data_IF_924827527168
#
_entry.id   IF_924827527168
#
_cell.length_a   1.000
_cell.length_b   1.000
_cell.length_c   1.000
_cell.angle_alpha   90.00
_cell.angle_beta   90.00
_cell.angle_gamma   90.00
#
_symmetry.space_group_name_H-M   'P 1'
#
loop_
_entity.id
_entity.type
_entity.pdbx_description
1 polymer ?
#
# COMPACT_ATOMS: atom_id res chain seq x y z
N UNK A 1 -53.97 12.05 27.11
CA UNK A 1 -53.27 13.01 27.06
C UNK A 1 -51.72 12.88 27.50
N UNK A 2 -51.73 11.86 28.82
CA UNK A 2 -50.45 11.77 29.33
C UNK A 2 -49.68 10.70 28.68
N UNK A 3 -50.55 10.00 27.92
CA UNK A 3 -49.10 8.81 26.80
C UNK A 3 -48.81 9.53 25.92
N UNK A 4 -49.10 10.32 25.02
CA UNK A 4 -48.65 11.95 24.18
C UNK A 4 -47.51 12.36 24.62
N UNK A 5 -47.72 13.18 25.76
CA UNK A 5 -46.89 13.78 26.72
C UNK A 5 -45.37 12.76 27.46
N UNK A 6 -45.55 11.54 27.60
CA UNK A 6 -44.53 10.39 28.16
C UNK A 6 -43.49 10.29 26.75
N UNK A 7 -44.64 10.29 25.74
CA UNK A 7 -43.72 9.82 24.41
C UNK A 7 -42.58 11.04 24.33
N UNK A 8 -43.13 12.40 24.08
CA UNK A 8 -42.57 13.31 23.97
C UNK A 8 -41.29 13.63 24.99
N UNK A 9 -41.44 13.45 26.01
CA UNK A 9 -40.57 13.45 27.43
C UNK A 9 -39.13 12.56 27.11
N UNK A 10 -39.64 11.24 26.58
CA UNK A 10 -38.75 10.20 26.32
C UNK A 10 -38.14 10.94 25.25
N UNK A 11 -38.89 11.08 24.14
CA UNK A 11 -37.85 11.36 23.14
C UNK A 11 -36.84 12.79 23.07
N UNK A 12 -37.31 13.40 23.74
CA UNK A 12 -36.53 14.27 24.11
C UNK A 12 -35.46 14.10 24.92
N UNK A 13 -35.52 13.21 25.86
CA UNK A 13 -34.13 12.80 27.00
C UNK A 13 -33.48 11.98 26.04
N UNK A 14 -33.63 10.81 25.15
CA UNK A 14 -33.03 10.20 24.46
C UNK A 14 -32.67 11.39 22.91
N UNK A 15 -32.77 11.76 22.75
CA UNK A 15 -32.43 12.95 21.59
C UNK A 15 -31.35 13.86 22.08
N UNK A 16 -31.37 14.35 23.55
CA UNK A 16 -30.67 15.04 24.16
C UNK A 16 -29.31 14.10 24.65
N UNK A 17 -29.46 13.30 25.12
CA UNK A 17 -27.86 12.31 25.06
C UNK A 17 -27.30 12.32 24.10
N UNK A 18 -28.14 11.56 22.73
CA UNK A 18 -27.41 11.44 21.46
C UNK A 18 -27.29 12.59 20.53
N UNK A 19 -27.40 13.92 20.84
CA UNK A 19 -27.23 15.03 20.75
C UNK A 19 -25.79 15.69 21.87
N UNK A 20 -25.67 15.21 22.56
CA UNK A 20 -24.92 15.07 23.69
C UNK A 20 -23.60 14.07 23.83
N UNK A 21 -23.28 12.98 23.25
CA UNK A 21 -22.38 11.94 22.58
C UNK A 21 -22.03 12.29 20.95
N UNK A 22 -22.94 12.87 20.15
CA UNK A 22 -22.33 13.83 19.02
C UNK A 22 -21.61 14.51 19.15
N UNK A 23 -22.35 15.96 20.09
CA UNK A 23 -21.14 17.26 20.75
C UNK A 23 -19.56 16.38 21.15
N UNK A 24 -19.95 15.55 22.27
CA UNK A 24 -18.53 15.26 22.68
C UNK A 24 -17.75 14.55 21.72
N UNK A 25 -18.35 13.51 21.00
CA UNK A 25 -17.25 12.52 20.12
C UNK A 25 -16.51 13.58 18.62
N UNK A 26 -17.63 14.74 18.50
CA UNK A 26 -17.17 15.38 17.37
C UNK A 26 -16.28 16.40 17.35
N UNK A 27 -16.55 17.23 18.35
CA UNK A 27 -15.79 18.11 18.71
C UNK A 27 -14.81 18.22 19.55
N UNK A 28 -14.70 16.74 20.13
CA UNK A 28 -13.47 16.77 21.89
C UNK A 28 -12.80 15.38 21.18
N UNK A 29 -13.66 14.31 21.03
CA UNK A 29 -13.02 12.84 21.05
C UNK A 29 -11.95 12.60 19.37
N UNK A 30 -12.82 12.54 18.10
CA UNK A 30 -12.46 12.48 16.95
C UNK A 30 -11.46 13.94 16.67
N UNK A 31 -11.41 15.03 17.11
CA UNK A 31 -10.10 16.02 17.24
C UNK A 31 -8.86 15.58 17.64
N UNK A 32 -9.26 15.01 18.74
CA UNK A 32 -8.16 14.44 19.27
C UNK A 32 -7.04 13.00 19.31
N UNK A 33 -8.23 12.54 18.83
CA UNK A 33 -7.95 11.07 17.72
C UNK A 33 -6.80 11.28 16.74
N UNK A 34 -7.88 12.31 15.51
CA UNK A 34 -6.86 12.67 14.63
C UNK A 34 -5.25 13.37 14.90
N UNK A 35 -4.66 13.45 16.32
CA UNK A 35 -3.42 13.86 16.90
C UNK A 35 -2.63 12.53 16.37
N UNK A 36 -3.14 11.46 16.40
CA UNK A 36 -2.14 10.34 16.44
C UNK A 36 -2.68 9.28 14.89
N UNK A 37 -4.02 9.66 14.93
CA UNK A 37 -4.19 8.64 13.59
C UNK A 37 -4.94 9.95 11.72
N UNK A 38 -4.01 9.03 11.15
CA UNK A 38 -4.30 9.84 10.05
C UNK A 38 -5.76 9.53 8.82
N UNK A 39 -5.98 10.42 8.51
CA UNK A 39 -7.38 10.02 7.33
C UNK A 39 -8.64 9.49 8.08
N UNK A 40 -8.72 10.35 9.32
CA UNK A 40 -10.04 11.01 9.84
C UNK A 40 -10.50 11.95 9.29
N UNK A 41 -11.51 12.56 9.30
CA UNK A 41 -12.65 13.53 9.09
C UNK A 41 -11.87 14.98 9.22
N UNK A 42 -10.93 14.93 10.30
CA UNK A 42 -10.36 15.94 10.86
C UNK A 42 -8.77 15.67 11.19
N UNK A 43 -8.24 15.24 10.14
CA UNK A 43 -6.90 15.39 9.94
C UNK A 43 -6.30 16.73 9.43
N UNK A 44 -6.97 17.42 8.76
CA UNK A 44 -6.77 18.63 7.93
C UNK A 44 -6.78 19.42 8.88
N UNK A 45 -7.31 19.54 10.22
CA UNK A 45 -7.15 20.58 11.40
C UNK A 45 -5.40 20.80 12.00
N UNK A 46 -5.00 19.16 11.75
CA UNK A 46 -3.67 19.22 11.82
C UNK A 46 -2.74 19.33 11.46
N UNK A 47 -2.72 19.37 9.80
CA UNK A 47 -2.05 19.64 9.11
C UNK A 47 -1.17 20.60 9.24
N UNK A 48 -0.02 19.99 9.72
CA UNK A 48 1.51 21.17 10.13
C UNK A 48 1.82 22.13 8.42
N UNK A 49 2.12 22.99 9.05
CA UNK A 49 2.97 23.68 7.55
C UNK A 49 3.39 23.15 6.92
N UNK A 50 3.80 22.89 5.32
CA UNK A 50 4.58 21.79 4.75
C UNK A 50 6.05 22.03 4.82
N UNK A 51 6.81 22.84 5.67
CA UNK A 51 7.95 22.90 6.00
C UNK A 51 7.94 22.08 7.00
N UNK A 52 7.53 22.08 8.30
CA UNK A 52 7.72 21.36 9.59
C UNK A 52 6.92 19.75 9.09
N UNK A 53 5.52 19.66 7.90
CA UNK A 53 5.59 18.46 7.87
C UNK A 53 6.76 17.90 6.90
N UNK A 54 7.73 18.76 6.36
CA UNK A 54 8.68 17.91 5.38
C UNK A 54 9.98 17.38 6.67
N UNK A 55 10.33 18.34 7.61
CA UNK A 55 10.71 18.08 8.59
C UNK A 55 10.92 17.41 8.99
N UNK A 56 9.66 17.10 9.58
CA UNK A 56 9.19 15.81 10.41
C UNK A 56 9.42 14.02 9.87
N UNK A 57 8.70 14.06 8.16
CA UNK A 57 9.14 13.07 7.24
C UNK A 57 10.87 13.30 7.38
N UNK A 58 11.67 13.54 7.08
CA UNK A 58 13.20 13.21 7.41
C UNK A 58 13.73 12.77 8.43
N UNK A 59 13.23 13.56 9.91
CA UNK A 59 13.17 13.12 10.71
C UNK A 59 13.07 11.35 11.10
N UNK A 60 12.18 11.04 10.75
CA UNK A 60 11.20 10.19 10.44
C UNK A 60 12.11 9.15 9.43
N UNK A 61 12.50 9.39 8.39
CA UNK A 61 13.41 8.98 6.86
C UNK A 61 14.71 8.44 7.44
N UNK A 62 15.26 9.60 8.31
CA UNK A 62 16.54 8.88 8.99
C UNK A 62 16.91 7.96 10.01
N UNK A 63 15.61 8.12 11.14
CA UNK A 63 15.88 6.91 11.75
C UNK A 63 15.24 5.91 10.97
N UNK A 64 14.64 5.30 9.70
CA UNK A 64 14.92 4.46 9.00
C UNK A 64 16.07 3.61 8.11
N UNK A 65 16.37 4.96 7.65
CA UNK A 65 18.25 4.42 7.41
C UNK A 65 18.75 3.83 8.21
N UNK A 66 18.92 4.46 9.50
CA UNK A 66 19.96 4.25 10.58
C UNK A 66 19.75 2.60 10.93
N UNK A 67 18.25 2.32 10.95
CA UNK A 67 17.43 1.21 11.34
C UNK A 67 17.85 -0.04 10.55
N UNK A 68 17.89 0.46 8.92
CA UNK A 68 17.83 -0.46 7.48
C UNK A 68 19.82 -0.60 7.80
N UNK A 69 20.73 0.56 8.03
CA UNK A 69 21.83 0.30 8.03
C UNK A 69 22.39 -0.78 9.30
N UNK A 70 22.04 -0.58 9.89
CA UNK A 70 22.35 -1.26 11.25
C UNK A 70 22.26 -2.77 11.19
N UNK A 71 21.29 -3.11 10.61
CA UNK A 71 20.51 -4.20 10.00
C UNK A 71 21.67 -4.57 8.87
N UNK A 72 21.65 -3.94 7.88
CA UNK A 72 23.07 -4.31 6.75
C UNK A 72 24.18 -4.83 7.24
N UNK A 73 24.78 -3.88 7.98
CA UNK A 73 25.72 -4.34 8.68
C UNK A 73 26.27 -5.24 8.92
N UNK A 74 25.34 -5.64 9.45
CA UNK A 74 24.98 -7.50 10.45
C UNK A 74 24.96 -8.22 9.74
N UNK A 75 24.30 -7.95 8.28
CA UNK A 75 23.71 -8.94 7.49
C UNK A 75 24.61 -9.73 6.57
N UNK A 76 25.59 -11.36 6.81
CA UNK A 76 27.00 -11.74 6.06
C UNK A 76 26.09 -12.08 4.60
N UNK A 77 24.93 -12.26 3.88
CA UNK A 77 24.61 -12.31 3.06
C UNK A 77 24.77 -13.53 2.06
N UNK A 78 25.31 -14.62 2.51
CA UNK A 78 25.83 -16.29 2.64
C UNK A 78 24.56 -17.14 2.93
N UNK A 79 23.43 -16.65 2.56
CA UNK A 79 22.63 -17.82 3.02
C UNK A 79 21.99 -18.68 1.82
N UNK A 80 23.01 -19.48 1.37
CA UNK A 80 22.56 -20.17 0.40
C UNK A 80 21.18 -20.14 -0.85
N UNK A 81 21.69 -19.76 -1.95
CA UNK A 81 21.01 -19.88 -3.51
C UNK A 81 21.35 -21.20 -3.45
N UNK A 82 20.53 -22.33 -2.81
CA UNK A 82 20.32 -23.84 -3.49
C UNK A 82 20.30 -23.76 -4.75
N UNK A 83 21.31 -24.02 -5.92
CA UNK A 83 21.25 -24.19 -6.98
C UNK A 83 20.62 -25.47 -7.11
N UNK A 84 19.69 -25.60 -8.05
CA UNK A 84 18.82 -26.95 -8.24
C UNK A 84 17.01 -26.39 -8.01
N UNK A 85 16.73 -25.87 -7.05
CA UNK A 85 15.23 -25.79 -6.92
C UNK A 85 14.79 -24.44 -7.48
N UNK A 86 13.89 -24.44 -8.51
CA UNK A 86 12.85 -23.48 -8.77
C UNK A 86 12.39 -22.86 -7.69
N UNK A 87 12.67 -21.14 -7.90
CA UNK A 87 12.25 -20.25 -7.14
C UNK A 87 11.07 -20.43 -6.99
N UNK A 88 10.18 -19.81 -5.69
CA UNK A 88 8.63 -19.66 -5.97
C UNK A 88 8.65 -18.25 -6.31
N UNK A 89 9.05 -17.42 -5.70
CA UNK A 89 8.48 -15.35 -5.88
C UNK A 89 10.29 -14.72 -5.85
N UNK A 90 10.37 -14.37 -6.91
CA UNK A 90 11.51 -13.46 -7.29
C UNK A 90 11.24 -12.14 -6.40
N UNK A 91 11.68 -11.55 -6.23
CA UNK A 91 11.45 -10.14 -5.70
C UNK A 91 12.90 -9.43 -5.98
N UNK A 92 11.76 -8.13 -7.07
CA UNK A 92 12.77 -7.27 -7.29
C UNK A 92 12.62 -5.84 -7.47
N UNK A 93 13.17 -5.10 -6.55
CA UNK A 93 13.48 -3.58 -6.39
C UNK A 93 13.98 -3.10 -7.89
N UNK A 94 13.10 -2.04 -8.64
CA UNK A 94 13.41 -1.04 -9.23
C UNK A 94 14.21 -0.37 -8.71
N UNK A 95 15.02 0.82 -8.81
CA UNK A 95 15.43 1.75 -8.03
C UNK A 95 16.53 2.76 -9.62
N UNK A 96 16.40 4.09 -9.05
CA UNK A 96 17.40 5.03 -9.60
C UNK A 96 17.78 6.04 -8.47
N UNK A 97 18.91 6.94 -8.94
CA UNK A 97 19.22 7.62 -7.87
C UNK A 97 18.20 8.67 -8.52
N UNK A 98 18.13 9.52 -6.77
CA UNK A 98 17.31 10.24 -6.39
C UNK A 98 17.88 11.31 -6.01
N UNK A 99 18.69 11.67 -6.06
CA UNK A 99 19.42 13.07 -5.80
C UNK A 99 20.49 13.81 -7.03
N UNK A 100 19.77 12.95 -8.58
CA UNK A 100 20.53 13.38 -9.61
C UNK A 100 20.46 14.84 -9.32
N UNK A 101 19.43 15.78 -9.31
CA UNK A 101 19.29 17.17 -9.76
C UNK A 101 19.76 17.99 -8.63
N UNK A 102 20.10 17.36 -7.89
CA UNK A 102 21.02 17.90 -6.32
C UNK A 102 19.67 18.98 -5.90
N UNK A 103 18.46 18.48 -5.80
CA UNK A 103 17.19 19.56 -5.57
C UNK A 103 17.83 19.81 -4.06
N UNK A 104 18.34 19.68 -3.28
CA UNK A 104 19.06 19.85 -1.71
C UNK A 104 20.01 18.73 -1.85
N UNK A 105 20.58 18.79 -0.19
CA UNK A 105 21.56 18.43 0.25
C UNK A 105 21.28 17.07 1.06
N UNK A 106 19.98 16.65 0.90
CA UNK A 106 19.47 15.35 1.75
C UNK A 106 19.20 14.33 0.79
N UNK A 107 20.06 13.37 1.30
CA UNK A 107 19.87 12.04 0.35
C UNK A 107 18.77 11.28 1.56
N UNK A 108 17.88 10.47 0.79
CA UNK A 108 16.56 9.59 1.24
C UNK A 108 16.74 8.37 1.41
N UNK A 109 18.04 7.63 0.69
CA UNK A 109 18.60 6.59 0.93
C UNK A 109 17.28 5.21 0.50
N UNK A 110 16.42 5.33 -0.13
CA UNK A 110 15.12 4.64 -0.36
C UNK A 110 15.20 3.63 -0.46
N UNK A 111 16.67 3.25 -1.16
CA UNK A 111 16.43 1.60 -1.71
C UNK A 111 17.43 0.89 -0.63
N UNK A 112 18.41 1.72 0.15
CA UNK A 112 19.10 1.11 1.29
C UNK A 112 17.69 0.80 2.50
N UNK A 113 16.44 1.31 2.72
CA UNK A 113 15.74 1.35 3.51
C UNK A 113 15.13 0.15 3.08
N UNK A 114 14.57 0.23 1.65
CA UNK A 114 13.88 -1.01 1.27
C UNK A 114 13.99 -2.67 1.20
N UNK A 115 16.05 -2.24 0.94
CA UNK A 115 16.42 -3.61 0.84
C UNK A 115 16.86 -4.37 2.67
N UNK A 116 17.10 -3.36 2.99
CA UNK A 116 16.98 -3.50 4.62
C UNK A 116 16.23 -4.06 5.31
N UNK A 117 15.06 -3.66 5.47
CA UNK A 117 13.82 -3.88 5.22
C UNK A 117 13.71 -5.27 4.66
N UNK A 118 13.47 -5.35 3.35
CA UNK A 118 12.90 -7.09 2.60
C UNK A 118 13.83 -8.00 3.26
N UNK A 119 15.24 -7.75 3.01
CA UNK A 119 16.25 -8.80 4.03
C UNK A 119 15.86 -9.02 5.42
N UNK A 120 15.51 -8.15 6.49
CA UNK A 120 15.18 -8.65 7.89
C UNK A 120 14.15 -9.18 7.67
N UNK A 121 12.70 -8.71 6.72
CA UNK A 121 11.38 -9.69 6.88
C UNK A 121 11.42 -11.43 6.60
N UNK A 122 12.61 -11.73 5.30
CA UNK A 122 12.83 -12.69 4.51
C UNK A 122 13.39 -13.10 5.57
N UNK A 123 14.27 -12.57 6.54
CA UNK A 123 15.32 -13.60 7.82
C UNK A 123 14.66 -13.67 8.90
N UNK A 124 13.27 -12.81 9.29
CA UNK A 124 12.55 -13.30 10.53
C UNK A 124 11.27 -14.18 10.12
N UNK A 125 11.29 -14.57 8.87
CA UNK A 125 10.13 -15.32 8.32
C UNK A 125 10.04 -16.64 8.69
N UNK A 126 9.17 -17.64 9.57
CA UNK A 126 9.46 -18.86 9.87
C UNK A 126 8.59 -19.31 9.23
N UNK A 127 9.28 -20.69 8.64
CA UNK A 127 7.75 -21.93 8.28
C UNK A 127 7.30 -21.20 7.04
N UNK A 128 7.90 -20.62 6.04
CA UNK A 128 7.76 -20.86 4.32
C UNK A 128 6.94 -21.08 4.08
N UNK A 129 6.00 -21.27 3.12
CA UNK A 129 5.62 -22.39 2.07
C UNK A 129 6.12 -22.45 0.70
N UNK A 130 6.87 -21.16 0.57
CA UNK A 130 7.12 -20.56 -0.56
C UNK A 130 8.79 -20.31 -0.72
N UNK A 131 9.60 -20.38 -1.37
CA UNK A 131 10.59 -20.14 -1.77
C UNK A 131 11.18 -18.54 -1.96
N UNK A 132 11.66 -17.77 -1.71
CA UNK A 132 12.16 -16.43 -2.42
C UNK A 132 13.74 -16.38 -2.42
N UNK A 133 13.33 -15.03 -3.35
CA UNK A 133 14.99 -14.53 -3.54
C UNK A 133 14.82 -13.17 -3.64
N UNK A 134 15.95 -12.43 -3.68
CA UNK A 134 15.70 -10.68 -3.66
C UNK A 134 16.57 -10.56 -4.89
N UNK A 135 16.37 -9.50 -5.38
CA UNK A 135 17.01 -9.09 -6.67
C UNK A 135 17.07 -7.38 -6.39
N UNK A 136 18.16 -6.85 -7.03
CA UNK A 136 18.04 -4.91 -7.04
C UNK A 136 17.85 -4.91 -8.91
N UNK A 137 17.56 -4.12 -9.55
CA UNK A 137 17.11 -3.63 -10.95
C UNK A 137 17.80 -2.29 -10.85
N UNK A 138 18.77 -2.08 -11.14
CA UNK A 138 19.38 -1.11 -11.33
C UNK A 138 19.08 -0.45 -12.82
N UNK A 139 17.90 0.98 -13.09
CA UNK A 139 17.86 0.84 -14.16
C UNK A 139 17.92 2.57 -14.62
N UNK A 140 19.10 3.49 -13.53
CA UNK A 140 19.98 4.42 -13.39
C UNK A 140 20.44 4.22 -14.84
N UNK A 141 20.70 5.86 -15.30
CA UNK A 141 21.01 5.70 -16.92
C UNK A 141 22.98 5.99 -16.55
N UNK A 142 23.58 6.49 -15.44
CA UNK A 142 24.49 6.68 -14.50
C UNK A 142 24.81 5.87 -13.80
N UNK A 143 24.75 4.30 -13.69
CA UNK A 143 25.11 3.36 -12.84
C UNK A 143 26.47 3.96 -12.03
N UNK A 144 27.23 4.27 -12.40
CA UNK A 144 28.75 5.00 -11.54
C UNK A 144 28.39 5.93 -10.60
N UNK A 145 27.35 6.80 -10.46
CA UNK A 145 27.33 7.99 -9.45
C UNK A 145 26.24 7.50 -8.83
N UNK A 146 25.86 6.46 -8.74
CA UNK A 146 24.51 5.84 -7.94
C UNK A 146 25.21 5.14 -6.84
N UNK A 147 26.20 6.16 -5.68
CA UNK A 147 26.84 5.40 -4.38
C UNK A 147 25.65 5.03 -3.81
N UNK A 148 24.66 4.73 -3.46
CA UNK A 148 23.89 3.85 -2.44
C UNK A 148 23.98 2.38 -2.79
N UNK A 149 23.41 2.20 -3.86
CA UNK A 149 23.75 0.64 -4.66
C UNK A 149 25.01 0.31 -4.45
N UNK A 150 26.35 0.96 -4.14
CA UNK A 150 27.11 0.11 -4.21
C UNK A 150 27.58 -1.05 -3.19
N UNK A 151 26.82 -0.52 -1.78
CA UNK A 151 26.99 -1.39 -0.73
C UNK A 151 26.26 -2.42 -0.89
N UNK A 152 25.33 -2.20 -1.60
CA UNK A 152 24.12 -3.70 -1.37
C UNK A 152 24.29 -4.59 -2.79
N UNK A 153 24.78 -4.03 -3.51
CA UNK A 153 25.25 -5.04 -4.94
C UNK A 153 26.06 -6.24 -4.18
N UNK A 154 27.12 -5.87 -3.09
CA UNK A 154 27.82 -7.25 -2.45
C UNK A 154 26.92 -7.95 -1.84
N UNK A 155 25.82 -7.38 -1.79
CA UNK A 155 25.18 -8.46 -0.22
C UNK A 155 23.72 -8.87 -1.62
N UNK A 156 23.26 -8.43 -2.43
CA UNK A 156 21.86 -8.77 -2.86
C UNK A 156 22.29 -8.80 -4.51
N UNK A 157 21.81 -9.89 -5.48
CA UNK A 157 22.31 -10.23 -6.78
C UNK A 157 21.38 -8.69 -7.50
N UNK A 158 22.34 -7.82 -8.37
CA UNK A 158 21.63 -6.73 -9.16
C UNK A 158 21.97 -6.80 -10.65
N UNK A 159 20.67 -6.45 -11.15
CA UNK A 159 20.61 -6.53 -12.83
C UNK A 159 21.28 -4.92 -13.21
N UNK A 160 21.73 -4.24 -14.17
CA UNK A 160 21.78 -3.00 -14.67
C UNK A 160 21.73 -3.28 -16.00
N UNK A 161 20.60 -2.19 -16.20
CA UNK A 161 19.84 -1.89 -17.45
C UNK A 161 20.88 -1.16 -18.08
N UNK A 162 21.56 -0.09 -18.08
CA UNK A 162 22.70 0.75 -19.18
C UNK A 162 24.36 0.46 -18.04
N UNK A 163 24.50 -0.38 -17.83
CA UNK A 163 26.35 -1.00 -17.54
C UNK A 163 27.52 -0.40 -18.46
N UNK A 164 27.04 0.18 -19.36
CA UNK A 164 28.09 0.56 -20.77
C UNK A 164 27.84 1.93 -20.76
N UNK A 165 26.34 2.05 -20.61
CA UNK A 165 26.74 3.89 -21.03
C UNK A 165 27.32 4.91 -20.26
N UNK A 166 28.85 4.87 -20.68
CA UNK A 166 29.75 6.07 -20.60
C UNK A 166 29.79 6.93 -20.99
N UNK A 167 28.49 7.72 -21.80
CA UNK A 167 28.93 8.60 -22.47
C UNK A 167 27.23 8.77 -22.94
N UNK A 168 26.26 9.08 -22.33
CA UNK A 168 25.11 9.79 -22.28
C UNK A 168 25.07 10.93 -21.26
N UNK A 169 25.34 12.24 -21.98
CA UNK A 169 25.16 13.48 -21.12
C UNK A 169 23.81 13.31 -20.66
N UNK A 170 24.13 14.02 -19.39
CA UNK A 170 22.29 13.89 -18.45
C UNK A 170 21.48 14.68 -19.39
N UNK A 171 20.51 13.77 -20.28
CA UNK A 171 19.51 13.97 -21.13
C UNK A 171 18.27 14.37 -20.32
N UNK A 172 17.81 16.21 -20.56
CA UNK A 172 17.12 16.42 -19.90
C UNK A 172 16.01 16.00 -20.27
N UNK A 173 15.09 14.99 -20.20
CA UNK A 173 13.65 14.16 -20.86
C UNK A 173 12.99 15.28 -20.80
N UNK A 174 11.77 15.22 -21.95
CA UNK A 174 10.51 15.30 -21.96
C UNK A 174 9.95 14.62 -20.79
N UNK A 175 9.17 14.83 -20.37
CA UNK A 175 7.64 14.00 -19.63
C UNK A 175 7.45 13.09 -20.35
N UNK A 176 7.35 12.68 -21.56
CA UNK A 176 6.77 11.97 -22.23
C UNK A 176 8.01 10.55 -22.68
N UNK A 177 9.48 11.05 -22.36
CA UNK A 177 10.65 10.05 -22.52
C UNK A 177 10.59 10.08 -21.03
N UNK A 178 10.10 10.16 -20.48
CA UNK A 178 10.33 9.67 -19.10
C UNK A 178 9.83 8.63 -18.74
N UNK A 179 8.13 9.14 -18.92
CA UNK A 179 7.06 8.00 -18.70
C UNK A 179 7.50 6.60 -19.62
N UNK A 180 8.01 7.14 -21.00
CA UNK A 180 8.59 5.48 -21.43
C UNK A 180 9.80 5.27 -21.19
N UNK A 181 10.56 6.02 -20.58
CA UNK A 181 11.89 5.01 -19.97
C UNK A 181 11.25 4.37 -18.34
N UNK A 182 9.99 4.55 -18.20
CA UNK A 182 9.43 4.14 -16.76
C UNK A 182 8.73 2.61 -17.12
N UNK A 183 8.07 3.16 -18.48
CA UNK A 183 7.57 1.92 -18.68
C UNK A 183 8.78 0.77 -19.12
N UNK A 184 9.51 0.99 -19.89
CA UNK A 184 10.69 0.07 -20.59
C UNK A 184 11.84 -0.64 -18.96
N UNK A 185 11.50 0.48 -18.37
CA UNK A 185 12.47 -0.31 -17.33
C UNK A 185 11.62 -1.36 -16.46
N UNK A 186 10.18 -0.74 -16.44
CA UNK A 186 9.58 -2.35 -15.84
C UNK A 186 9.48 -3.20 -16.26
N UNK A 187 9.24 -3.40 -18.00
CA UNK A 187 9.46 -4.88 -18.58
C UNK A 187 10.74 -5.04 -18.30
N UNK A 188 11.95 -4.46 -18.36
CA UNK A 188 13.18 -5.03 -18.22
C UNK A 188 13.61 -5.71 -17.05
N UNK A 189 13.11 -5.17 -16.08
CA UNK A 189 13.33 -5.57 -14.44
C UNK A 189 12.66 -6.95 -14.24
N UNK A 190 11.30 -7.39 -14.96
CA UNK A 190 10.51 -8.20 -14.82
C UNK A 190 11.28 -8.97 -15.52
N UNK A 191 11.74 -9.08 -17.00
CA UNK A 191 11.96 -10.03 -17.98
C UNK A 191 13.42 -10.64 -17.15
N UNK A 192 14.82 -9.59 -16.65
CA UNK A 192 15.49 -10.32 -16.08
C UNK A 192 15.22 -11.15 -14.75
N UNK A 193 14.27 -10.82 -14.32
CA UNK A 193 13.90 -11.62 -12.80
C UNK A 193 13.58 -12.86 -13.42
N UNK A 194 12.71 -13.01 -14.38
CA UNK A 194 12.25 -14.70 -14.99
C UNK A 194 13.50 -15.50 -15.86
N UNK A 195 13.93 -15.09 -16.08
CA UNK A 195 15.57 -15.48 -16.42
C UNK A 195 16.14 -16.18 -15.48
N UNK A 196 15.87 -15.91 -13.92
CA UNK A 196 16.43 -16.45 -12.98
C UNK A 196 15.55 -17.56 -12.25
N UNK A 197 14.81 -18.39 -13.20
CA UNK A 197 14.16 -19.12 -12.94
C UNK A 197 13.06 -19.19 -11.60
N UNK A 198 12.37 -18.45 -12.18
CA UNK A 198 11.21 -18.15 -10.89
C UNK A 198 9.76 -18.07 -11.13
N UNK A 199 8.97 -18.72 -10.26
CA UNK A 199 7.79 -18.79 -10.73
C UNK A 199 6.44 -17.74 -10.82
N UNK A 200 6.82 -16.78 -9.57
CA UNK A 200 6.22 -15.41 -9.68
C UNK A 200 7.15 -14.40 -9.30
N UNK A 201 6.73 -13.19 -9.91
CA UNK A 201 7.43 -11.83 -9.81
C UNK A 201 7.28 -11.02 -8.81
N UNK A 202 7.77 -10.52 -7.60
CA UNK A 202 7.30 -9.53 -6.74
C UNK A 202 8.06 -8.22 -7.04
N UNK A 203 7.23 -7.52 -8.20
CA UNK A 203 7.73 -6.41 -8.63
C UNK A 203 7.84 -5.26 -7.89
N UNK A 204 8.17 -4.21 -7.15
CA UNK A 204 7.96 -3.19 -6.44
C UNK A 204 8.95 -2.10 -7.13
N UNK A 205 9.04 -0.96 -6.39
CA UNK A 205 9.78 0.33 -6.80
C UNK A 205 10.33 0.62 -5.22
N UNK A 206 11.81 1.29 -5.39
CA UNK A 206 12.47 1.44 -4.39
C UNK A 206 11.92 2.67 -3.13
N UNK A 207 10.94 3.53 -3.10
CA UNK A 207 10.10 3.69 -2.39
C UNK A 207 8.86 3.67 -1.69
N UNK A 208 8.57 1.87 -2.14
CA UNK A 208 7.36 1.08 -1.55
C UNK A 208 8.09 0.04 -0.54
N UNK A 209 8.05 0.74 0.67
CA UNK A 209 8.49 0.44 2.03
C UNK A 209 7.98 -0.48 2.31
N UNK A 210 7.97 -2.22 2.87
CA UNK A 210 7.33 -3.23 3.57
C UNK A 210 6.88 -3.25 4.62
N UNK A 211 5.90 -2.96 4.75
CA UNK A 211 5.39 -3.89 6.64
C UNK A 211 5.22 -4.64 7.26
N UNK A 212 5.99 -4.89 8.35
CA UNK A 212 6.18 -5.81 9.19
C UNK A 212 5.40 -7.32 8.75
N UNK A 213 4.27 -7.43 8.33
CA UNK A 213 3.48 -8.55 7.90
C UNK A 213 3.26 -9.05 6.49
N UNK A 214 4.75 -8.12 5.25
CA UNK A 214 4.34 -8.76 4.28
C UNK A 214 4.60 -9.69 4.07
N UNK A 215 6.00 -10.86 3.94
CA UNK A 215 5.99 -11.92 3.51
C UNK A 215 5.38 -12.98 4.52
N UNK A 216 5.00 -12.80 5.25
CA UNK A 216 3.79 -13.65 6.18
C UNK A 216 2.85 -13.40 5.34
N UNK A 217 2.35 -12.30 5.10
CA UNK A 217 0.53 -12.40 4.23
C UNK A 217 1.11 -13.01 2.72
N UNK A 218 2.26 -12.63 2.12
CA UNK A 218 2.04 -12.78 0.38
C UNK A 218 2.06 -14.50 0.24
N UNK A 219 3.03 -14.77 1.33
CA UNK A 219 3.48 -16.50 1.32
C UNK A 219 1.94 -17.40 1.78
N UNK A 220 0.73 -17.13 2.84
CA UNK A 220 -0.25 -17.27 2.50
C UNK A 220 -1.15 -17.03 1.61
N UNK A 221 -1.69 -16.07 0.79
CA UNK A 221 -2.09 -16.23 0.06
C UNK A 221 -1.90 -16.57 -1.48
N UNK A 222 -0.53 -16.38 -1.80
CA UNK A 222 0.07 -17.27 -2.81
C UNK A 222 -0.19 -18.42 -2.86
N UNK A 223 0.23 -19.12 -1.52
CA UNK A 223 -0.03 -20.42 -1.50
C UNK A 223 -1.44 -21.10 -1.13
N UNK A 224 -2.36 -20.15 -0.83
CA UNK A 224 -4.25 -21.00 -1.15
C UNK A 224 -4.51 -20.27 -2.26
N UNK A 225 -3.91 -20.03 -3.06
CA UNK A 225 -4.19 -19.11 -4.50
C UNK A 225 -3.92 -20.50 -5.70
N UNK A 226 -3.02 -21.46 -4.97
CA UNK A 226 -2.17 -22.04 -6.08
C UNK A 226 -1.13 -21.84 -6.46
N UNK A 227 -0.04 -20.26 -6.37
CA UNK A 227 0.17 -20.15 -7.31
C UNK A 227 2.11 -20.40 -6.55
N UNK A 228 1.87 -21.29 -5.57
CA UNK A 228 3.27 -21.80 -5.17
C UNK A 228 3.84 -23.37 -5.83
N UNK A 229 3.20 -23.55 -7.05
CA UNK A 229 3.58 -24.89 -7.65
C UNK A 229 3.09 -26.20 -7.10
N UNK A 230 2.31 -26.51 -5.53
CA UNK A 230 2.02 -27.25 -4.81
C UNK A 230 0.83 -27.70 -5.31
N UNK A 231 -0.19 -26.72 -6.32
CA UNK A 231 -1.41 -27.05 -6.48
C UNK A 231 -1.62 -26.33 -7.80
N UNK A 232 -2.65 -26.70 -8.50
CA UNK A 232 -3.38 -26.10 -9.96
C UNK A 232 -3.54 -24.65 -9.38
N UNK A 233 -3.81 -23.55 -10.76
CA UNK A 233 -4.00 -22.28 -9.73
C UNK A 233 -5.58 -22.46 -9.84
N UNK A 234 -6.23 -21.70 -8.74
CA UNK A 234 -7.93 -21.56 -8.48
C UNK A 234 -8.33 -21.21 -9.34
N UNK A 235 -7.81 -20.14 -9.99
CA UNK A 235 -7.88 -18.98 -11.29
C UNK A 235 -6.94 -18.32 -11.80
N UNK A 236 -7.27 -17.96 -12.84
CA UNK A 236 -6.50 -17.48 -14.15
C UNK A 236 -6.13 -15.63 -13.59
N UNK A 237 -5.07 -15.65 -12.26
CA UNK A 237 -4.50 -14.84 -11.74
C UNK A 237 -3.36 -14.09 -12.66
N UNK A 238 -4.01 -12.88 -13.02
CA UNK A 238 -2.61 -12.10 -13.68
C UNK A 238 -1.38 -11.49 -12.78
N UNK A 239 -2.29 -10.97 -11.81
CA UNK A 239 -1.30 -10.50 -11.30
C UNK A 239 -2.10 -9.72 -9.46
N UNK A 240 -1.48 -9.23 -8.62
CA UNK A 240 -1.93 -9.01 -7.22
C UNK A 240 -1.70 -7.36 -6.68
N UNK A 241 -1.71 -6.66 -6.77
CA UNK A 241 -1.34 -5.40 -6.63
C UNK A 241 -1.41 -5.77 -4.57
N UNK A 242 -0.60 -5.18 -4.07
CA UNK A 242 -0.18 -5.20 -2.97
C UNK A 242 -0.24 -3.80 -2.05
N UNK A 243 0.01 -2.46 -2.81
CA UNK A 243 -0.67 -1.15 -2.27
C UNK A 243 -1.50 -0.56 -3.24
N UNK A 244 -2.37 0.18 -2.36
CA UNK A 244 -3.28 0.95 -3.20
C UNK A 244 -2.88 2.31 -2.35
N UNK A 245 -3.07 4.14 -2.72
CA UNK A 245 -3.02 4.90 -1.89
C UNK A 245 -3.79 5.20 -1.22
N UNK A 246 -3.58 5.70 -0.21
CA UNK A 246 -4.53 5.61 1.41
C UNK A 246 -5.13 6.33 1.37
N UNK A 247 -5.37 7.75 0.87
CA UNK A 247 -5.92 8.38 0.39
C UNK A 247 -7.33 8.17 -0.52
N UNK A 248 -7.27 7.16 -1.20
CA UNK A 248 -8.22 6.75 -2.10
C UNK A 248 -8.61 5.28 -1.24
N UNK A 249 -8.58 4.79 0.18
CA UNK A 249 -8.96 3.60 0.63
C UNK A 249 -10.55 3.77 1.42
N UNK A 250 -11.08 5.12 1.52
CA UNK A 250 -12.04 5.69 2.27
C UNK A 250 -13.64 4.75 2.04
N UNK A 251 -14.22 5.41 2.46
CA UNK A 251 -15.35 4.28 2.79
C UNK A 251 -16.43 5.16 1.03
N UNK A 252 -16.38 5.83 0.89
CA UNK A 252 -17.19 6.99 -0.14
C UNK A 252 -15.79 6.92 -1.34
N UNK A 253 -15.98 6.17 -2.20
CA UNK A 253 -15.14 5.27 -3.24
C UNK A 253 -16.01 4.47 -4.22
N UNK A 254 -15.37 4.51 -5.28
CA UNK A 254 -15.72 3.83 -6.79
C UNK A 254 -16.15 2.48 -6.03
N UNK A 255 -15.58 1.52 -5.37
CA UNK A 255 -14.91 0.09 -5.15
C UNK A 255 -16.19 -0.28 -4.75
N UNK A 256 -17.06 -1.29 -4.92
CA UNK A 256 -18.83 -1.79 -4.79
C UNK A 256 -18.39 -2.68 -2.98
N UNK A 257 -17.06 -3.27 -2.62
CA UNK A 257 -17.30 -4.07 -1.71
C UNK A 257 -17.29 -2.71 -0.32
N UNK A 258 -16.63 -1.30 -0.53
CA UNK A 258 -16.33 -0.64 0.47
C UNK A 258 -18.28 0.18 1.39
N UNK A 259 -18.81 -0.13 0.90
CA UNK A 259 -20.18 0.87 1.58
C UNK A 259 -20.96 -0.51 2.23
N UNK A 260 -20.94 -2.09 2.00
CA UNK A 260 -21.52 -2.94 2.54
C UNK A 260 -20.69 -3.14 3.75
N UNK A 261 -19.37 -2.85 3.56
CA UNK A 261 -18.35 -2.63 4.89
C UNK A 261 -18.87 -1.85 5.80
N UNK A 262 -18.69 -0.31 5.68
CA UNK A 262 -19.32 0.79 5.97
C UNK A 262 -20.69 0.35 6.96
N UNK A 263 -21.86 -0.03 6.19
CA UNK A 263 -23.45 -1.16 6.59
C UNK A 263 -22.77 -1.79 7.84
N UNK A 264 -22.09 -2.52 7.36
CA UNK A 264 -21.49 -3.85 8.57
C UNK A 264 -21.36 -3.38 9.68
N UNK A 265 -20.18 -2.75 9.45
CA UNK A 265 -19.38 -1.93 10.74
C UNK A 265 -20.49 -0.82 11.07
N UNK A 266 -21.11 -0.09 10.36
CA UNK A 266 -22.82 0.47 11.61
C UNK A 266 -23.30 -0.03 12.50
N UNK A 267 -23.64 -1.60 11.74
CA UNK A 267 -24.38 -2.17 12.46
C UNK A 267 -24.16 -2.65 13.29
N UNK A 268 -22.77 -3.25 13.40
CA UNK A 268 -22.19 -3.87 15.00
C UNK A 268 -22.12 -3.03 15.78
N UNK A 269 -21.39 -1.48 15.78
CA UNK A 269 -21.41 -0.30 16.59
C UNK A 269 -22.83 0.13 17.04
N UNK A 270 -23.95 0.00 16.20
CA UNK A 270 -25.21 0.07 16.72
C UNK A 270 -25.68 -0.58 17.87
N UNK A 271 -25.52 -1.84 17.43
CA UNK A 271 -25.88 -2.88 18.62
C UNK A 271 -24.92 -2.86 19.57
N UNK A 272 -23.99 -2.61 19.87
CA UNK A 272 -23.28 -2.23 20.58
C UNK A 272 -23.71 -1.06 21.54
N UNK A 273 -23.92 -0.03 20.83
CA UNK A 273 -24.78 1.16 21.39
C UNK A 273 -26.51 1.18 22.05
N UNK A 274 -26.60 0.48 21.43
CA UNK A 274 -28.20 -0.28 21.63
C UNK A 274 -27.97 -0.68 22.90
N UNK A 275 -27.18 -2.06 23.07
CA UNK A 275 -27.36 -2.87 23.95
C UNK A 275 -26.54 -1.99 25.68
N UNK A 276 -25.64 -1.12 25.35
CA UNK A 276 -25.32 -0.43 26.63
C UNK A 276 -26.43 0.50 27.19
N UNK A 277 -27.25 1.22 25.91
CA UNK A 277 -28.02 2.21 26.22
C UNK A 277 -29.27 1.89 27.33
N UNK A 278 -29.35 1.02 26.72
CA UNK A 278 -31.15 0.12 26.96
C UNK A 278 -30.44 -0.64 28.44
N UNK A 279 -29.40 -0.85 28.84
CA UNK A 279 -28.95 -1.35 29.76
C UNK A 279 -28.93 -0.44 31.12
N UNK A 280 -28.37 0.75 30.79
CA UNK A 280 -28.52 2.09 31.56
C UNK A 280 -29.90 2.85 31.76
N UNK A 281 -30.77 2.37 30.56
CA UNK A 281 -32.15 3.54 30.57
C UNK A 281 -32.80 2.08 29.64
N UNK A 282 -33.75 1.48 30.79
CA UNK A 282 -34.47 0.37 30.34
C UNK A 282 -35.57 1.27 29.68
N UNK A 283 -35.83 0.51 28.13
CA UNK A 283 -37.32 1.54 27.09
C UNK A 283 -38.20 0.55 27.15
N UNK A 284 -39.67 1.04 27.17
CA UNK A 284 -40.94 0.32 26.12
C UNK A 284 -40.28 -0.05 24.72
N UNK A 285 -40.22 -1.30 24.09
CA UNK A 285 -40.28 -1.62 23.22
C UNK A 285 -40.92 -1.19 21.60
N UNK A 286 -41.88 -0.09 21.94
CA UNK A 286 -42.28 0.78 20.74
C UNK A 286 -41.10 1.88 20.63
N UNK A 287 -40.39 2.24 21.31
CA UNK A 287 -39.32 3.14 21.32
C UNK A 287 -37.96 2.86 21.18
N UNK A 288 -37.78 1.66 20.84
CA UNK A 288 -36.26 1.08 20.72
C UNK A 288 -36.18 1.12 19.09
N UNK A 289 -37.17 1.03 18.10
CA UNK A 289 -36.98 1.57 16.76
C UNK A 289 -35.89 3.30 16.90
N UNK A 290 -36.79 3.86 17.18
CA UNK A 290 -35.92 5.04 17.33
C UNK A 290 -34.64 5.26 17.77
N UNK A 291 -34.86 4.86 18.62
CA UNK A 291 -33.02 5.05 19.57
C UNK A 291 -32.20 3.95 18.48
N UNK A 292 -32.06 2.86 17.95
CA UNK A 292 -31.66 1.84 17.01
C UNK A 292 -31.42 2.91 16.01
N UNK A 293 -32.51 3.48 15.09
CA UNK A 293 -32.41 4.06 13.86
C UNK A 293 -31.03 5.13 14.56
N UNK A 294 -31.52 5.70 16.00
CA UNK A 294 -30.68 7.03 15.87
C UNK A 294 -29.20 6.43 16.01
N UNK A 295 -28.89 5.58 16.68
CA UNK A 295 -27.52 4.91 16.96
C UNK A 295 -27.08 4.52 15.55
N UNK A 296 -27.54 4.26 14.88
CA UNK A 296 -27.38 3.53 13.33
C UNK A 296 -26.71 4.85 12.80
N UNK A 297 -27.81 5.82 12.32
CA UNK A 297 -26.74 7.35 11.90
C UNK A 297 -25.83 7.76 12.25
N UNK A 298 -25.66 7.75 13.91
CA UNK A 298 -24.59 8.29 14.48
C UNK A 298 -23.20 7.12 14.39
N UNK A 299 -23.68 5.87 14.38
CA UNK A 299 -22.15 5.16 14.33
C UNK A 299 -21.82 4.91 12.51
N UNK A 300 -23.38 5.00 11.25
CA UNK A 300 -22.25 5.21 10.18
C UNK A 300 -21.40 6.42 10.31
N UNK A 301 -22.12 7.94 10.71
CA UNK A 301 -20.85 9.08 10.49
C UNK A 301 -19.84 8.87 11.26
N UNK A 302 -20.07 7.84 12.49
CA UNK A 302 -18.56 8.13 13.28
C UNK A 302 -18.11 7.06 12.43
N UNK A 303 -18.48 5.72 11.62
CA UNK A 303 -17.11 5.03 11.02
C UNK A 303 -16.68 5.74 10.01
N UNK A 304 -17.69 6.32 9.16
CA UNK A 304 -17.08 7.31 8.63
C UNK A 304 -16.27 8.50 8.18
N UNK A 305 -16.13 9.28 9.73
CA UNK A 305 -15.06 10.14 9.92
C UNK A 305 -13.84 9.48 10.49
N UNK A 306 -14.00 8.31 11.66
CA UNK A 306 -12.67 7.86 11.90
C UNK A 306 -12.28 6.99 10.73
N UNK A 307 -12.64 6.93 9.44
CA UNK A 307 -12.16 6.91 8.43
C UNK A 307 -11.57 5.09 8.22
N UNK A 308 -12.46 4.42 6.91
CA UNK A 308 -11.76 3.18 6.62
C UNK A 308 -10.61 2.62 7.14
N UNK A 309 -9.16 3.54 6.26
CA UNK A 309 -8.10 3.36 6.63
C UNK A 309 -7.66 2.69 8.06
N UNK A 310 -8.27 3.13 9.51
CA UNK A 310 -8.07 2.91 10.76
C UNK A 310 -8.59 1.40 10.69
N UNK A 311 -10.11 1.19 10.45
CA UNK A 311 -10.57 0.03 10.88
C UNK A 311 -10.12 -1.07 9.93
N UNK A 312 -9.16 -1.02 8.78
CA UNK A 312 -8.84 -2.03 8.21
C UNK A 312 -7.29 -2.08 8.81
N UNK A 313 -6.66 -1.28 8.88
CA UNK A 313 -5.63 -1.71 9.94
C UNK A 313 -5.73 -2.69 11.33
N UNK A 314 -7.12 -2.83 11.51
CA UNK A 314 -7.36 -3.86 12.24
C UNK A 314 -7.61 -5.45 12.03
N UNK A 315 -7.56 -5.64 10.45
CA UNK A 315 -7.39 -6.78 9.89
C UNK A 315 -5.21 -7.18 10.02
N UNK A 316 -4.95 -6.40 10.52
CA UNK A 316 -3.08 -6.95 10.36
C UNK A 316 -2.58 -7.57 11.49
N UNK A 317 -3.79 -8.01 12.88
CA UNK A 317 -3.41 -8.92 13.75
C UNK A 317 -3.41 -10.34 13.25
N UNK A 318 -4.14 -10.79 12.06
CA UNK A 318 -3.55 -11.76 11.67
C UNK A 318 -4.02 -12.04 10.01
N UNK A 319 -2.76 -13.03 9.60
CA UNK A 319 -2.77 -13.22 7.96
C UNK A 319 -3.94 -13.48 7.62
N UNK A 320 -4.99 -14.51 8.14
CA UNK A 320 -6.53 -14.59 7.64
C UNK A 320 -6.85 -13.23 7.73
N UNK A 321 -6.93 -12.64 8.00
CA UNK A 321 -7.94 -11.49 8.36
C UNK A 321 -7.80 -10.40 6.93
N UNK A 322 -6.60 -10.59 6.05
CA UNK A 322 -6.56 -9.83 5.40
C UNK A 322 -7.64 -10.25 4.01
N UNK A 323 -8.06 -9.01 3.37
CA UNK A 323 -9.02 -9.51 2.31
C UNK A 323 -8.57 -9.68 0.97
N UNK A 324 -9.13 -9.77 0.33
CA UNK A 324 -8.93 -9.83 -1.53
C UNK A 324 -9.78 -9.38 -2.18
N UNK A 325 -9.85 -8.72 -2.79
CA UNK A 325 -10.75 -7.78 -3.56
C UNK A 325 -10.67 -7.39 -5.01
N UNK A 326 -10.86 -7.59 -6.45
CA UNK A 326 -10.29 -6.82 -7.75
C UNK A 326 -9.68 -5.55 -7.11
N UNK A 327 -8.42 -5.35 -8.22
CA UNK A 327 -7.60 -4.68 -8.24
C UNK A 327 -8.30 -3.17 -8.88
N UNK A 328 -8.21 -2.32 -8.05
CA UNK A 328 -9.15 -1.39 -8.78
C UNK A 328 -7.52 -0.03 -9.83
N UNK A 329 -8.45 0.37 -10.55
CA UNK A 329 -6.96 1.54 -11.69
C UNK A 329 -6.07 1.81 -10.65
N UNK A 330 -4.97 2.41 -11.27
CA UNK A 330 -3.65 2.65 -10.64
C UNK A 330 -3.43 2.26 -9.36
N UNK A 331 -2.34 2.13 -8.91
CA UNK A 331 -0.64 2.21 -9.26
C UNK A 331 0.11 0.83 -8.94
N UNK A 332 0.90 1.13 -9.32
CA UNK A 332 2.03 -0.31 -9.56
C UNK A 332 3.59 0.18 -8.36
N UNK A 333 3.24 0.65 -7.48
CA UNK A 333 4.50 0.47 -6.76
C UNK A 333 5.01 -1.38 -5.65
N UNK A 334 3.84 -1.76 -5.71
CA UNK A 334 4.15 -3.45 -5.41
C UNK A 334 3.52 -4.29 -6.55
N UNK A 335 3.45 -5.15 -7.15
CA UNK A 335 2.71 -6.04 -7.34
C UNK A 335 3.42 -7.44 -7.49
N UNK A 336 2.55 -8.67 -7.32
CA UNK A 336 3.30 -9.74 -7.40
C UNK A 336 2.60 -10.29 -9.04
N UNK A 337 3.50 -10.59 -10.18
CA UNK A 337 2.77 -11.25 -11.53
C UNK A 337 2.83 -12.70 -11.24
N UNK A 338 1.99 -13.40 -12.63
CA UNK A 338 2.74 -14.99 -12.65
C UNK A 338 3.14 -14.56 -13.44
N UNK A 339 3.82 -15.79 -14.22
CA UNK A 339 4.72 -15.69 -15.46
C UNK A 339 4.16 -15.48 -16.69
N UNK A 340 3.34 -15.85 -17.02
CA UNK A 340 2.23 -15.92 -18.04
C UNK A 340 1.82 -14.00 -18.27
N UNK A 341 0.78 -13.56 -16.46
CA UNK A 341 0.63 -12.28 -16.94
C UNK A 341 1.88 -11.52 -16.73
N UNK A 342 2.63 -11.27 -15.98
CA UNK A 342 3.78 -10.83 -17.09
C UNK A 342 4.00 -10.86 -18.13
N UNK A 343 4.45 -11.81 -18.75
CA UNK A 343 4.73 -12.02 -20.04
C UNK A 343 3.40 -11.03 -21.24
N UNK A 344 2.20 -11.34 -21.12
CA UNK A 344 1.35 -10.75 -21.61
C UNK A 344 1.53 -8.93 -21.19
N UNK A 345 1.39 -8.64 -20.16
CA UNK A 345 1.14 -6.95 -20.02
C UNK A 345 2.65 -6.75 -20.38
N UNK A 346 3.82 -7.25 -20.63
CA UNK A 346 5.41 -6.69 -20.95
C UNK A 346 5.34 -6.37 -22.39
N UNK A 347 4.93 -7.83 -23.27
CA UNK A 347 4.46 -7.58 -24.60
C UNK A 347 3.51 -6.74 -25.12
N UNK A 348 2.67 -6.19 -24.19
CA UNK A 348 1.39 -5.27 -24.49
C UNK A 348 1.97 -3.58 -24.59
N UNK A 349 3.18 -3.66 -23.16
CA UNK A 349 3.81 -2.76 -22.70
C UNK A 349 4.65 -2.08 -23.65
N UNK A 350 5.21 -3.28 -24.30
CA UNK A 350 6.27 -2.65 -25.46
C UNK A 350 5.52 -2.37 -26.99
N UNK A 351 4.48 -3.08 -27.14
CA UNK A 351 3.67 -2.58 -28.60
C UNK A 351 2.81 -1.17 -28.27
N UNK A 352 2.82 -0.46 -27.42
CA UNK A 352 2.32 1.03 -27.16
C UNK A 352 3.41 1.96 -26.61
N UNK A 353 3.62 3.48 -26.83
CA UNK A 353 3.97 4.05 -26.43
C UNK A 353 3.35 4.97 -25.57
N UNK A 354 4.25 5.38 -24.01
CA UNK A 354 3.69 6.32 -23.17
C UNK A 354 4.52 7.82 -23.73
N UNK A 355 2.89 8.69 -22.81
CA UNK A 355 3.38 9.80 -22.95
C UNK A 355 2.76 10.85 -21.88
N UNK A 356 2.22 12.03 -21.61
CA UNK A 356 1.71 12.52 -20.45
C UNK A 356 -0.25 12.18 -20.84
N UNK A 357 -0.57 11.41 -19.20
CA UNK A 357 -1.66 11.01 -19.25
C UNK A 357 -1.91 9.69 -19.61
N UNK A 358 -0.65 9.11 -20.41
CA UNK A 358 -0.84 7.81 -20.33
C UNK A 358 0.57 6.96 -20.18
N UNK A 359 0.56 6.88 -18.94
CA UNK A 359 1.55 6.21 -18.53
C UNK A 359 1.46 4.88 -18.35
N UNK A 360 2.29 4.19 -17.43
CA UNK A 360 2.27 2.45 -17.37
C UNK A 360 1.23 1.95 -17.18
N UNK A 361 0.83 2.65 -15.60
CA UNK A 361 -0.63 2.16 -14.94
C UNK A 361 -1.54 2.30 -15.62
N UNK A 362 -1.80 3.67 -16.57
CA UNK A 362 -3.20 3.43 -17.60
C UNK A 362 -2.68 2.50 -18.91
N UNK A 363 -1.31 2.01 -19.23
CA UNK A 363 -1.49 1.02 -20.17
C UNK A 363 -2.15 0.08 -19.64
N UNK A 364 -1.55 -0.37 -18.49
CA UNK A 364 -2.31 -2.07 -17.72
C UNK A 364 -3.41 -1.99 -17.67
N UNK A 365 -4.15 -0.96 -17.02
CA UNK A 365 -5.50 -0.52 -16.47
C UNK A 365 -5.93 -0.85 -18.56
N UNK A 366 -5.93 0.13 -19.37
CA UNK A 366 -6.40 -0.01 -20.37
C UNK A 366 -6.64 -1.85 -20.77
N UNK A 367 -5.46 -2.40 -20.88
CA UNK A 367 -4.82 -4.02 -21.15
C UNK A 367 -6.29 -4.59 -20.30
N UNK A 368 -6.41 -4.51 -19.30
CA UNK A 368 -7.79 -4.65 -18.60
C UNK A 368 -8.80 -4.73 -19.39
N UNK A 369 -8.96 -4.09 -19.31
CA UNK A 369 -10.62 -3.42 -19.93
C UNK A 369 -10.51 -4.35 -21.43
N UNK A 370 -9.43 -4.35 -22.12
CA UNK A 370 -9.96 -4.78 -23.35
C UNK A 370 -9.91 -6.38 -23.28
N UNK A 371 -9.50 -6.96 -22.06
CA UNK A 371 -9.58 -8.45 -22.12
C UNK A 371 -9.61 -8.72 -20.58
N UNK A 372 -11.33 -9.22 -20.18
CA UNK A 372 -12.04 -8.95 -19.26
C UNK A 372 -11.40 -10.11 -18.56
N UNK A 373 -10.97 -11.63 -19.49
CA UNK A 373 -10.41 -12.52 -18.76
C UNK A 373 -8.20 -12.29 -17.84
N UNK A 374 -8.20 -11.37 -17.74
CA UNK A 374 -7.07 -10.73 -17.18
C UNK A 374 -7.40 -10.32 -15.74
N UNK A 375 -7.38 -11.68 -14.69
CA UNK A 375 -7.95 -11.56 -13.56
C UNK A 375 -6.54 -10.63 -12.53
N UNK A 376 -7.28 -9.29 -12.31
CA UNK A 376 -6.00 -8.76 -11.62
C UNK A 376 -6.68 -8.55 -9.67
N UNK A 377 -5.88 -8.87 -8.90
CA UNK A 377 -6.62 -9.08 -7.55
C UNK A 377 -6.01 -7.76 -6.85
N UNK A 378 -6.45 -7.14 -5.70
CA UNK A 378 -5.71 -6.46 -4.47
C UNK A 378 -5.51 -7.57 -2.92
N UNK A 379 -4.58 -7.02 -2.45
CA UNK A 379 -4.68 -7.76 -1.13
C UNK A 379 -4.84 -6.19 0.14
N UNK A 380 -6.04 -6.65 0.74
CA UNK A 380 -6.07 -5.57 2.08
C UNK A 380 -6.14 -5.87 3.03
N UNK A 381 -5.18 -4.84 4.41
CA UNK A 381 -4.64 -4.22 3.99
C UNK A 381 -3.29 -3.41 3.38
N UNK A 382 -2.76 -2.46 2.80
CA UNK A 382 -1.24 -2.25 2.22
C UNK A 382 -0.44 -3.61 2.87
N UNK A 383 -0.29 -3.94 2.14
CA UNK A 383 1.52 -4.73 2.95
C UNK A 383 2.88 -3.98 2.07
N UNK A 384 2.36 -2.32 1.67
CA UNK A 384 3.83 -1.38 1.81
C UNK A 384 3.17 -0.11 2.54
N UNK A 385 3.99 0.92 2.65
CA UNK A 385 3.67 1.82 2.57
C UNK A 385 4.49 2.70 1.50
N UNK A 386 4.48 3.89 0.71
CA UNK A 386 5.11 4.56 -0.10
C UNK A 386 5.83 5.71 0.66
N UNK A 387 7.15 6.14 0.77
CA UNK A 387 8.15 6.97 1.38
C UNK A 387 8.66 7.94 0.89
N UNK A 388 8.00 7.96 -0.17
CA UNK A 388 8.69 8.90 -1.74
C UNK A 388 8.49 9.87 -1.64
N UNK A 389 9.17 11.07 -0.96
CA UNK A 389 8.87 12.46 -1.19
C UNK A 389 9.73 13.11 -2.48
N UNK A 390 10.70 12.43 -2.92
CA UNK A 390 11.52 13.18 -4.34
C UNK A 390 11.14 12.49 -5.23
N UNK A 391 10.74 12.94 -5.81
CA UNK A 391 9.80 12.32 -7.64
C UNK A 391 11.25 12.22 -8.30
N UNK A 392 11.72 11.53 -9.09
CA UNK A 392 12.16 11.13 -10.42
C UNK A 392 11.61 11.56 -11.44
N UNK A 393 10.10 11.89 -11.42
CA UNK A 393 9.64 12.30 -12.79
C UNK A 393 9.38 13.27 -12.59
N UNK A 394 9.37 14.26 -11.88
CA UNK A 394 8.98 15.39 -11.75
C UNK A 394 9.89 16.37 -10.98
N UNK A 395 10.84 16.26 -10.62
CA UNK A 395 12.73 16.90 -10.14
C UNK A 395 11.66 17.91 -9.04
N UNK A 396 10.89 17.29 -8.28
CA UNK A 396 10.28 17.97 -7.24
C UNK A 396 9.86 17.02 -6.02
N UNK A 397 10.05 17.48 -5.05
CA UNK A 397 9.72 17.23 -3.55
C UNK A 397 8.02 17.40 -3.88
N UNK A 398 7.57 15.86 -3.18
CA UNK A 398 6.29 15.88 -3.24
C UNK A 398 5.33 16.21 -2.07
N UNK A 399 4.40 16.57 -2.05
CA UNK A 399 3.36 17.57 -0.53
C UNK A 399 3.56 16.26 0.48
N UNK A 400 4.21 16.50 1.38
CA UNK A 400 4.16 15.34 2.52
C UNK A 400 2.83 14.82 2.90
N UNK A 401 1.75 15.48 2.46
CA UNK A 401 0.63 14.92 2.92
C UNK A 401 -0.13 14.37 1.45
N UNK A 402 0.45 13.93 0.76
CA UNK A 402 0.25 13.03 -0.23
C UNK A 402 1.10 11.92 -0.31
N UNK A 403 2.18 11.67 0.39
CA UNK A 403 3.31 11.39 0.38
C UNK A 403 2.92 10.06 0.84
#
# INVERSE_FOLDING_TARGET
MMLRWCRTIFKYKFVKHLVFITVVTFFIGLPLLSLRYRYTAFDTLWRKEKSQAQKLMRNVNDQRIAEAQSFLAKYDGRGKLTQESQISVGITIITVSRNRHMLDQYEPKYLTQVVGKSLQLLHKAKHLKLSYSLFICNVDDEPSSYYELEPLTRKVPTFNRFQNSSSRLPFQRSIDQTLEKEKEDYAFCGEETFKQNVSNLLLMEDDALPNDDMITVIDHHLYRLGLGGGHPPKQNITFIKLYHPDRLLGFISLERERLPELFCLGLILTTCFVKVYLIIHPVEAKHRKIIWLGFFVYSCILVLAVGRQNFTAIRRMSKYFYQITPAPSCCTPAIVYTKSGFHTISSYLKSVTCKRGFGKDTAIDKLREMNPGLKALLIQPNLFRHIGMYSSLRDQVLDPFIV
#
